data_IF_481337415983
#
_entry.id   IF_481337415983
#
_cell.length_a   1.000
_cell.length_b   1.000
_cell.length_c   1.000
_cell.angle_alpha   90.00
_cell.angle_beta   90.00
_cell.angle_gamma   90.00
#
_symmetry.space_group_name_H-M   'P 1'
#
loop_
_entity.id
_entity.type
_entity.pdbx_description
1 polymer ?
#
# COMPACT_ATOMS: atom_id res chain seq x y z
N UNK A 1 -15.93 -24.36 -1.04
CA UNK A 1 -17.22 -22.84 -1.47
C UNK A 1 -15.57 -21.75 -1.81
N UNK A 2 -15.49 -21.17 -2.70
CA UNK A 2 -14.08 -20.74 -3.70
C UNK A 2 -14.59 -19.39 -2.71
N UNK A 3 -14.00 -18.91 -1.98
CA UNK A 3 -14.30 -16.87 -1.31
C UNK A 3 -14.41 -16.18 -2.94
N UNK A 4 -15.66 -15.85 -3.26
CA UNK A 4 -15.55 -14.91 -4.67
C UNK A 4 -14.95 -14.40 -4.80
N UNK A 5 -13.90 -13.79 -5.34
CA UNK A 5 -13.37 -12.64 -5.73
C UNK A 5 -14.18 -11.48 -5.80
N UNK A 6 -14.45 -10.69 -5.27
CA UNK A 6 -14.89 -9.48 -5.41
C UNK A 6 -14.77 -8.88 -6.56
N UNK A 7 -15.24 -8.36 -7.18
CA UNK A 7 -14.70 -7.62 -8.84
C UNK A 7 -14.15 -5.89 -7.93
N UNK A 8 -13.21 -5.81 -8.81
CA UNK A 8 -12.36 -4.71 -8.94
C UNK A 8 -12.99 -3.53 -8.22
N UNK A 9 -13.40 -3.00 -7.38
CA UNK A 9 -14.15 -1.74 -7.22
C UNK A 9 -15.41 -1.83 -6.40
N UNK A 10 -15.77 -2.68 -5.35
CA UNK A 10 -16.31 -2.76 -4.58
C UNK A 10 -16.47 -2.79 -2.96
N UNK A 11 -15.20 -2.37 -2.39
CA UNK A 11 -14.76 -2.54 -1.40
C UNK A 11 -14.37 -1.44 -1.12
N UNK A 12 -14.78 -0.20 0.27
CA UNK A 12 -14.20 1.10 0.40
C UNK A 12 -12.91 0.96 0.91
N UNK A 13 -12.03 1.05 0.35
CA UNK A 13 -10.67 0.73 0.50
C UNK A 13 -9.27 2.08 0.49
N UNK A 14 -9.12 1.32 1.86
CA UNK A 14 -8.75 3.26 2.30
C UNK A 14 -7.07 3.54 1.78
N UNK A 15 -7.29 4.99 1.84
CA UNK A 15 -6.05 6.16 0.95
C UNK A 15 -5.33 6.12 2.21
N UNK A 16 -4.69 5.49 3.32
CA UNK A 16 -3.54 6.18 4.68
C UNK A 16 -1.89 6.23 3.85
N UNK A 17 -1.66 7.65 4.14
CA UNK A 17 -0.91 8.63 4.03
C UNK A 17 -0.33 8.25 5.22
N UNK A 18 -0.06 7.78 5.86
CA UNK A 18 0.44 7.01 7.58
C UNK A 18 0.20 5.96 7.54
N UNK A 19 1.03 4.75 6.96
CA UNK A 19 0.08 3.31 7.19
C UNK A 19 1.52 2.78 7.89
N UNK A 20 1.30 1.70 9.23
CA UNK A 20 1.57 0.69 9.80
C UNK A 20 0.98 -0.65 9.46
N UNK A 21 1.90 -1.37 10.20
CA UNK A 21 1.71 -2.96 10.23
C UNK A 21 0.06 -3.53 10.14
N UNK A 22 -0.51 -2.82 11.05
CA UNK A 22 -2.00 -3.25 11.47
C UNK A 22 -2.89 -2.48 9.94
N UNK A 23 -2.49 -1.14 9.50
CA UNK A 23 -3.49 -0.85 8.18
C UNK A 23 -3.20 -1.34 7.07
N UNK A 24 -1.67 -2.01 6.85
CA UNK A 24 -1.77 -2.97 6.02
C UNK A 24 -2.18 -3.90 6.18
N UNK A 25 -2.01 -4.88 7.05
CA UNK A 25 -2.48 -6.33 7.22
C UNK A 25 -4.04 -6.20 7.30
N UNK A 26 -4.57 -5.00 7.38
CA UNK A 26 -6.46 -4.88 6.93
C UNK A 26 -6.88 -4.68 5.52
N UNK A 27 -6.01 -3.74 5.34
CA UNK A 27 -6.22 -3.05 3.94
C UNK A 27 -5.76 -4.56 2.88
N UNK A 28 -4.57 -5.74 3.01
CA UNK A 28 -4.51 -6.89 2.50
C UNK A 28 -5.47 -7.83 2.81
N UNK A 29 -6.27 -7.94 3.85
CA UNK A 29 -7.45 -9.01 4.08
C UNK A 29 -8.77 -8.05 3.00
N UNK A 30 -9.05 -6.74 3.44
CA UNK A 30 -10.28 -6.45 2.61
C UNK A 30 -9.91 -5.47 1.32
N UNK A 31 -9.06 -5.67 0.60
CA UNK A 31 -8.65 -4.65 -1.03
C UNK A 31 -8.27 -6.01 -1.70
N UNK A 32 -8.71 -5.84 -2.65
CA UNK A 32 -8.12 -6.67 -3.74
C UNK A 32 -6.79 -6.39 -4.66
N UNK A 33 -7.09 -4.89 -4.40
CA UNK A 33 -5.06 -4.23 -5.16
C UNK A 33 -4.97 -3.54 -3.69
N UNK A 34 -3.52 -3.55 -3.39
CA UNK A 34 -2.91 -3.06 -2.21
C UNK A 34 -1.66 -2.74 -2.65
N UNK A 35 -1.23 -1.37 -2.86
CA UNK A 35 -0.30 -0.88 -3.12
C UNK A 35 0.56 0.08 -2.10
N UNK A 36 1.77 -0.20 -1.49
CA UNK A 36 2.39 0.11 -0.89
C UNK A 36 3.89 1.47 -1.44
N UNK A 37 3.93 2.39 -0.96
CA UNK A 37 4.69 3.46 -1.42
C UNK A 37 5.65 3.62 -0.02
N UNK A 38 7.06 3.14 -0.25
CA UNK A 38 7.98 2.80 1.19
C UNK A 38 8.56 4.12 0.55
N UNK A 39 8.80 5.33 1.90
CA UNK A 39 9.09 6.61 1.26
C UNK A 39 10.05 6.50 2.65
N UNK A 40 10.39 7.97 2.42
CA UNK A 40 11.01 8.95 4.16
C UNK A 40 11.38 10.11 3.20
N UNK A 41 11.30 11.24 4.69
CA UNK A 41 11.62 12.45 4.32
C UNK A 41 13.23 13.24 3.51
N UNK A 42 14.04 12.62 4.16
CA UNK A 42 15.35 12.87 3.61
C UNK A 42 15.28 12.12 1.76
N UNK A 43 14.13 11.32 1.29
CA UNK A 43 14.47 10.86 -0.26
C UNK A 43 14.01 11.82 -1.21
N UNK A 44 14.91 12.71 -1.57
CA UNK A 44 15.03 13.18 -2.73
C UNK A 44 13.68 12.89 -3.83
N UNK A 45 14.37 11.59 -4.49
CA UNK A 45 12.74 10.98 -5.59
C UNK A 45 11.50 10.80 -5.13
N UNK A 46 11.50 10.79 -3.73
CA UNK A 46 9.91 10.60 -3.17
C UNK A 46 9.16 11.34 -3.05
N UNK A 47 9.91 12.47 -3.36
CA UNK A 47 8.96 14.02 -3.32
C UNK A 47 8.45 14.30 -4.61
N UNK A 48 8.93 13.40 -5.62
CA UNK A 48 8.71 13.44 -7.18
C UNK A 48 7.42 12.55 -7.36
N UNK A 49 7.66 11.14 -6.91
CA UNK A 49 6.73 9.66 -6.71
C UNK A 49 5.84 10.01 -6.00
N UNK A 50 5.69 10.25 -4.95
CA UNK A 50 4.50 10.55 -4.00
C UNK A 50 3.67 11.56 -4.59
N UNK A 51 3.60 12.45 -4.67
CA UNK A 51 2.61 13.07 -5.12
C UNK A 51 1.60 12.12 -6.76
N UNK A 52 2.47 11.72 -7.50
CA UNK A 52 1.93 10.93 -8.63
C UNK A 52 1.09 9.59 -8.01
N UNK A 53 1.71 9.14 -7.15
CA UNK A 53 0.98 7.87 -6.36
C UNK A 53 -0.34 8.25 -5.70
N UNK A 54 -0.02 9.23 -5.10
CA UNK A 54 -1.48 10.00 -4.46
C UNK A 54 -2.24 10.09 -5.14
N UNK A 55 -2.02 11.17 -6.79
CA UNK A 55 -3.08 11.19 -7.54
C UNK A 55 -3.71 9.85 -8.45
N UNK A 56 -2.77 9.01 -8.46
CA UNK A 56 -3.86 7.47 -8.59
C UNK A 56 -4.37 6.75 -7.84
N UNK A 57 -3.72 7.06 -6.45
CA UNK A 57 -4.68 6.75 -5.32
C UNK A 57 -6.29 7.13 -5.32
N UNK A 58 -6.51 8.52 -5.51
CA UNK A 58 -7.58 9.58 -5.80
C UNK A 58 -8.19 9.00 -7.46
N UNK A 59 -7.64 8.34 -7.78
CA UNK A 59 -8.26 8.44 -9.31
C UNK A 59 -9.29 7.02 -9.32
N UNK A 60 -8.36 5.85 -8.11
CA UNK A 60 -8.98 4.71 -8.27
C UNK A 60 -9.58 4.51 -6.81
N UNK A 61 -10.08 5.48 -5.99
CA UNK A 61 -10.58 5.51 -4.85
C UNK A 61 -11.46 4.39 -4.86
N UNK A 62 -11.90 3.58 -3.70
CA UNK A 62 -12.24 2.84 -3.31
C UNK A 62 -12.25 1.33 -4.45
N UNK A 63 -11.55 1.14 -5.60
CA UNK A 63 -10.76 0.23 -6.12
C UNK A 63 -9.38 -0.13 -5.71
N UNK A 64 -8.41 0.63 -5.55
CA UNK A 64 -7.06 0.33 -4.73
C UNK A 64 -6.78 0.96 -3.62
N UNK A 65 -6.44 0.19 -2.48
CA UNK A 65 -5.70 0.84 -1.36
C UNK A 65 -4.08 0.49 -1.76
N UNK A 66 -4.59 2.55 -1.57
CA UNK A 66 -2.90 3.21 -1.04
C UNK A 66 -1.83 3.32 0.30
N UNK A 67 -1.23 2.72 0.04
CA UNK A 67 -0.40 3.08 1.52
C UNK A 67 0.74 3.33 1.51
N UNK A 68 1.19 4.81 2.50
CA UNK A 68 2.57 5.59 2.18
C UNK A 68 3.33 4.88 3.68
N UNK A 69 4.49 3.99 3.92
CA UNK A 69 5.13 3.30 4.51
C UNK A 69 6.44 4.13 4.69
N UNK A 70 5.94 5.09 5.83
CA UNK A 70 7.63 5.95 6.45
C UNK A 70 8.89 4.21 7.12
N UNK A 71 9.92 4.59 5.51
CA UNK A 71 10.98 3.37 6.74
C UNK A 71 11.83 3.48 7.42
N UNK A 72 11.65 4.92 7.91
CA UNK A 72 12.17 5.66 9.38
C UNK A 72 11.70 5.34 10.45
N UNK A 73 10.08 5.09 10.44
CA UNK A 73 9.08 4.95 11.30
C UNK A 73 8.55 3.98 11.20
N UNK A 74 9.00 2.48 10.34
CA UNK A 74 8.48 1.27 9.75
C UNK A 74 9.98 0.07 9.68
N UNK A 75 10.66 0.01 10.37
CA UNK A 75 11.92 -0.30 9.31
C UNK A 75 11.62 -1.48 9.32
N UNK A 76 11.25 -2.56 10.42
CA UNK A 76 11.17 -3.89 10.29
C UNK A 76 10.04 -4.01 9.50
N UNK A 77 8.65 -3.55 9.20
CA UNK A 77 7.90 -3.27 7.98
C UNK A 77 8.48 -3.21 6.38
N UNK A 78 9.09 -2.72 6.67
CA UNK A 78 10.11 -2.23 5.15
C UNK A 78 11.08 -3.62 4.86
N UNK A 79 11.50 -4.05 5.99
CA UNK A 79 12.11 -5.50 5.92
C UNK A 79 11.81 -6.78 5.54
N UNK A 80 10.40 -6.71 6.10
CA UNK A 80 9.54 -7.79 5.90
C UNK A 80 9.02 -8.15 4.24
N UNK A 81 8.92 -6.86 4.01
CA UNK A 81 8.27 -6.60 2.41
C UNK A 81 9.47 -6.68 1.48
N UNK A 82 11.31 -6.81 1.69
CA UNK A 82 12.11 -6.63 0.61
C UNK A 82 12.22 -5.32 0.52
N UNK A 83 12.26 -4.14 1.01
CA UNK A 83 12.40 -2.68 0.73
C UNK A 83 13.65 -2.74 0.96
N UNK A 84 14.82 -2.41 -0.10
CA UNK A 84 16.22 -2.48 0.30
C UNK A 84 16.60 -1.30 -0.03
N UNK A 85 16.03 -0.37 -0.87
CA UNK A 85 15.97 1.03 -1.20
C UNK A 85 14.67 1.95 -1.46
N UNK A 86 14.42 3.01 -1.32
CA UNK A 86 13.55 4.02 -1.61
C UNK A 86 13.53 4.81 -2.56
N UNK A 87 12.55 5.56 -3.35
CA UNK A 87 11.24 4.48 -2.91
C UNK A 87 11.28 3.52 -3.88
N UNK A 88 10.23 2.75 -2.95
CA UNK A 88 9.66 1.24 -3.40
C UNK A 88 8.16 1.57 -3.63
N UNK A 89 7.55 0.90 -4.63
CA UNK A 89 6.24 0.65 -4.98
C UNK A 89 6.16 -0.24 -4.91
N UNK A 90 5.26 -1.35 -4.54
CA UNK A 90 5.12 -2.67 -4.62
C UNK A 90 3.49 -2.66 -4.50
N UNK A 91 3.22 -3.11 -5.39
CA UNK A 91 2.23 -3.86 -5.56
C UNK A 91 1.76 -5.44 -4.40
N UNK A 92 1.12 -5.25 -3.57
CA UNK A 92 1.01 -6.35 -2.82
C UNK A 92 0.07 -7.04 -2.97
N UNK A 93 0.46 -9.02 -3.49
CA UNK A 93 -1.19 -9.60 -3.24
C UNK A 93 -1.47 -9.58 -1.89
N UNK A 94 -3.26 -9.89 -2.01
CA UNK A 94 -4.11 -10.05 -0.73
C UNK A 94 -3.52 -10.94 -0.48
N UNK A 95 -3.42 -11.24 1.16
CA UNK A 95 -3.05 -12.37 1.92
C UNK A 95 -4.22 -13.04 1.30
N UNK A 96 -3.42 -14.02 0.82
CA UNK A 96 -4.59 -15.62 0.69
C UNK A 96 -4.03 -16.07 1.97
N UNK A 97 -5.15 -16.26 2.79
CA UNK A 97 -5.04 -17.11 3.91
C UNK A 97 -4.73 -18.43 3.33
N UNK A 98 -4.07 -19.48 4.47
CA UNK A 98 -4.37 -21.33 3.95
C UNK A 98 -5.46 -21.59 4.63
#
# INVERSE_FOLDING_TARGET
>A
MLAARKPVGEAGCPFDQAADAGSLASSLRNCKVVIADFWAEWCGPCKITSPIVDAIARKYEGRVAVLKVNVDENPDLALEHGVMSIPTINRLPPRQGG
#
